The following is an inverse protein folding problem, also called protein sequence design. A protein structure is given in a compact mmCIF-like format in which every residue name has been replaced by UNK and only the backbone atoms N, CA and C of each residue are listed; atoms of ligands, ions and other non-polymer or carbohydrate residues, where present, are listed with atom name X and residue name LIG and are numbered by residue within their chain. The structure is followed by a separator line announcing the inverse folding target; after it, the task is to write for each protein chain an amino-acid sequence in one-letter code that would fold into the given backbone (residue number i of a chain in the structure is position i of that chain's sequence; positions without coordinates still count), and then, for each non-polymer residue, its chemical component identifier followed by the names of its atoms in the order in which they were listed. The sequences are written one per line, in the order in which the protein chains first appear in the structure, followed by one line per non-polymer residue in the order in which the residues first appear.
data_IF_635631095970
#
_entry.id   IF_635631095970
#
_cell.length_a   1.000
_cell.length_b   1.000
_cell.length_c   1.000
_cell.angle_alpha   90.00
_cell.angle_beta   90.00
_cell.angle_gamma   90.00
#
_symmetry.space_group_name_H-M   'P 1'
#
loop_
_entity.id
_entity.type
_entity.pdbx_description
1 polymer ?
#
# COMPACT_ATOMS: atom_id res chain seq x y z
N UNK A 1 -14.47 35.61 -0.27
CA UNK A 1 -14.12 34.09 -0.06
C UNK A 1 -14.37 33.65 -1.65
N UNK A 2 -15.80 33.43 -2.21
CA UNK A 2 -15.82 33.28 -3.47
C UNK A 2 -16.14 34.81 -4.55
N UNK A 3 -15.61 34.06 -5.95
CA UNK A 3 -15.75 34.85 -6.66
C UNK A 3 -16.40 34.23 -7.77
N UNK A 4 -17.43 34.29 -8.83
CA UNK A 4 -18.03 32.90 -9.81
C UNK A 4 -17.73 31.60 -9.28
N UNK A 5 -18.47 31.18 -7.80
CA UNK A 5 -18.74 30.15 -8.04
C UNK A 5 -17.54 29.06 -7.39
N UNK A 6 -16.37 29.95 -7.76
CA UNK A 6 -15.08 29.19 -7.88
C UNK A 6 -14.42 29.68 -6.21
N UNK A 7 -13.62 28.81 -6.04
CA UNK A 7 -12.81 29.94 -4.73
C UNK A 7 -11.61 30.19 -5.08
N UNK A 8 -11.72 31.67 -4.18
CA UNK A 8 -9.71 32.04 -4.68
C UNK A 8 -8.91 31.61 -5.23
N UNK A 9 -8.01 31.42 -5.90
CA UNK A 9 -6.32 30.86 -5.88
C UNK A 9 -6.09 30.76 -4.22
N UNK A 10 -5.88 31.91 -3.83
CA UNK A 10 -5.56 31.95 -2.21
C UNK A 10 -5.81 31.37 -1.55
N UNK A 11 -7.32 30.92 -1.10
CA UNK A 11 -8.05 29.69 -0.60
C UNK A 11 -7.20 28.58 -0.81
N UNK A 12 -7.04 27.63 -1.61
CA UNK A 12 -6.34 27.10 -2.27
C UNK A 12 -4.83 26.74 -2.14
N UNK A 13 -4.29 28.13 -2.12
CA UNK A 13 -2.82 27.90 -1.37
C UNK A 13 -2.80 27.67 0.04
N UNK A 14 -3.62 28.59 0.82
CA UNK A 14 -4.06 28.15 2.04
C UNK A 14 -4.04 26.63 2.64
N UNK A 15 -4.76 25.78 2.14
CA UNK A 15 -5.50 25.04 2.25
C UNK A 15 -3.86 23.71 1.93
N UNK A 16 -3.43 24.16 0.62
CA UNK A 16 -1.88 23.24 0.52
C UNK A 16 -0.76 23.60 1.45
N UNK A 17 -0.71 24.76 2.03
CA UNK A 17 0.42 25.43 2.85
C UNK A 17 0.06 24.48 4.51
N UNK A 18 -1.13 24.97 4.87
CA UNK A 18 -1.65 24.61 5.95
C UNK A 18 -1.52 22.61 5.93
N UNK A 19 -1.88 22.25 4.92
CA UNK A 19 -1.46 20.55 4.93
C UNK A 19 -0.02 20.26 5.01
N UNK A 20 0.66 21.06 4.29
CA UNK A 20 2.34 20.82 4.48
C UNK A 20 2.90 21.08 5.64
N UNK A 21 2.77 22.60 6.45
CA UNK A 21 3.40 22.49 7.41
C UNK A 21 2.42 21.75 8.28
N UNK A 22 1.43 21.29 8.76
CA UNK A 22 0.98 20.15 9.83
C UNK A 22 1.29 18.74 9.43
N UNK A 23 2.16 18.62 8.18
CA UNK A 23 2.77 17.50 7.94
C UNK A 23 3.89 17.39 8.75
N UNK A 24 4.87 18.33 8.13
CA UNK A 24 6.20 18.69 8.55
C UNK A 24 6.01 18.70 9.87
N UNK A 25 5.19 19.78 10.50
CA UNK A 25 5.41 19.68 11.89
C UNK A 25 5.15 18.30 12.45
N UNK A 26 4.41 17.62 11.97
CA UNK A 26 3.88 16.25 12.92
C UNK A 26 5.40 15.24 13.05
N UNK A 27 5.99 15.43 11.00
CA UNK A 27 7.28 14.75 10.90
C UNK A 27 8.00 15.10 12.24
N UNK A 28 8.59 16.19 12.36
CA UNK A 28 9.40 16.70 13.33
C UNK A 28 9.00 16.34 14.62
N UNK A 29 7.99 16.30 15.17
CA UNK A 29 7.50 15.92 16.51
C UNK A 29 7.21 14.61 16.64
N UNK A 30 6.96 13.85 15.30
CA UNK A 30 7.15 12.18 15.71
C UNK A 30 8.57 11.69 15.88
N UNK A 31 9.73 12.79 14.56
CA UNK A 31 11.10 12.01 14.55
C UNK A 31 11.61 12.52 16.10
N UNK A 32 11.34 13.29 17.16
CA UNK A 32 12.26 13.93 18.28
C UNK A 32 11.68 13.22 18.98
N UNK A 33 10.79 12.19 19.14
CA UNK A 33 10.16 11.16 20.22
C UNK A 33 10.91 10.15 19.98
N UNK A 34 11.04 9.54 18.75
CA UNK A 34 11.59 8.31 18.83
C UNK A 34 13.42 7.94 19.13
N UNK A 35 14.15 7.19 19.90
CA UNK A 35 15.23 6.76 20.63
C UNK A 35 16.25 6.53 19.22
N UNK A 36 17.23 7.00 18.88
CA UNK A 36 17.86 6.83 17.78
C UNK A 36 18.13 5.32 17.73
N UNK A 37 18.21 4.22 18.75
CA UNK A 37 17.97 3.03 18.57
C UNK A 37 16.59 2.40 17.60
N UNK A 38 15.44 3.27 17.70
CA UNK A 38 14.40 3.24 16.89
C UNK A 38 13.54 3.70 15.73
N UNK A 39 14.57 4.07 15.01
CA UNK A 39 14.43 5.55 14.34
C UNK A 39 12.94 5.60 13.46
N UNK A 40 12.65 4.28 13.23
CA UNK A 40 11.44 3.62 12.60
C UNK A 40 10.31 3.90 12.99
N UNK A 41 10.16 3.60 14.26
CA UNK A 41 8.87 3.32 14.99
C UNK A 41 8.49 1.99 14.68
N UNK A 42 8.16 1.12 13.69
CA UNK A 42 7.66 0.03 13.07
C UNK A 42 8.81 -0.76 12.69
N UNK A 43 8.66 -1.65 12.45
CA UNK A 43 9.75 -3.33 12.00
C UNK A 43 9.03 -2.34 10.70
N UNK A 44 8.07 -2.77 10.21
CA UNK A 44 7.67 -2.65 8.20
C UNK A 44 8.49 -1.72 7.98
N UNK A 45 8.72 -0.54 8.81
CA UNK A 45 9.64 1.03 7.91
C UNK A 45 11.03 0.43 7.71
N UNK A 46 11.57 -0.41 8.82
CA UNK A 46 13.18 -0.58 8.60
C UNK A 46 12.70 -1.60 7.39
N UNK A 47 12.19 -2.28 7.00
CA UNK A 47 12.04 -3.48 5.36
C UNK A 47 12.31 -2.24 4.79
N UNK A 48 11.20 -1.56 4.26
CA UNK A 48 11.02 -0.18 3.22
C UNK A 48 12.12 0.09 3.02
N UNK A 49 13.21 1.09 4.10
CA UNK A 49 14.26 1.50 4.04
C UNK A 49 15.52 0.83 3.39
N UNK A 50 15.82 -0.21 4.35
CA UNK A 50 16.54 -1.21 3.24
C UNK A 50 16.66 -1.93 2.12
N UNK A 51 15.35 -2.16 1.95
CA UNK A 51 15.11 -2.43 0.44
C UNK A 51 15.20 -1.07 0.13
N UNK A 52 15.08 -0.18 0.01
CA UNK A 52 15.64 0.96 -0.85
C UNK A 52 16.54 1.31 -1.03
N UNK A 53 17.42 0.93 0.07
CA UNK A 53 19.53 1.72 0.35
C UNK A 53 19.90 0.45 -0.82
N UNK A 54 19.17 -0.74 -0.93
CA UNK A 54 19.40 -1.73 -1.27
C UNK A 54 19.74 -1.26 -3.36
N UNK A 55 18.51 -1.22 -3.08
CA UNK A 55 17.69 -0.85 -4.98
C UNK A 55 18.83 0.80 -4.76
N UNK A 56 19.20 1.12 -4.42
CA UNK A 56 20.20 2.86 -4.42
C UNK A 56 21.32 2.08 -5.11
N UNK A 57 21.95 0.83 -3.55
CA UNK A 57 23.05 0.61 -4.14
C UNK A 57 23.75 -0.88 -5.51
N UNK A 58 22.58 -1.03 -6.15
CA UNK A 58 22.48 -1.79 -7.11
C UNK A 58 22.91 -3.19 -6.51
N UNK A 59 22.68 -3.73 -4.89
CA UNK A 59 22.66 -4.68 -4.39
C UNK A 59 21.50 -5.51 -4.45
N UNK A 60 21.54 -7.21 -4.33
CA UNK A 60 20.76 -8.03 -4.62
C UNK A 60 19.50 -7.42 -3.30
N UNK A 61 18.11 -7.64 -4.38
CA UNK A 61 16.48 -6.81 -3.70
C UNK A 61 16.50 -8.79 -2.51
N UNK A 62 16.93 -8.17 -0.91
CA UNK A 62 16.85 -9.15 -0.20
C UNK A 62 16.37 -8.60 1.35
N UNK A 63 16.07 -9.11 2.18
CA UNK A 63 15.21 -8.68 3.71
C UNK A 63 15.39 -9.45 4.07
N UNK A 64 15.91 -10.11 5.40
CA UNK A 64 15.40 -10.99 6.42
C UNK A 64 16.22 -12.17 6.72
N UNK A 65 17.02 -12.47 5.56
CA UNK A 65 18.23 -13.76 4.86
C UNK A 65 18.37 -13.85 3.41
N UNK A 66 19.43 -14.19 3.16
CA UNK A 66 20.05 -14.60 1.63
C UNK A 66 18.57 -15.28 0.83
N UNK A 67 17.73 -15.88 1.29
CA UNK A 67 17.13 -16.35 0.41
C UNK A 67 15.24 -15.43 0.42
N UNK A 68 15.30 -14.61 1.22
CA UNK A 68 14.20 -13.62 1.11
C UNK A 68 14.49 -12.15 -0.25
N UNK A 69 13.97 -12.84 -0.67
CA UNK A 69 14.15 -11.61 -1.98
C UNK A 69 12.69 -11.50 -2.71
N UNK A 70 11.32 -11.70 -2.10
CA UNK A 70 9.81 -11.32 -2.68
C UNK A 70 8.66 -11.47 -1.41
N UNK A 71 9.82 -10.80 -0.10
CA UNK A 71 9.28 -10.22 1.23
C UNK A 71 8.39 -9.09 1.12
N UNK A 72 8.92 -7.95 -0.19
CA UNK A 72 7.90 -7.06 -0.27
C UNK A 72 8.23 -6.77 -1.44
N UNK A 73 6.92 -6.30 -2.22
CA UNK A 73 6.74 -5.56 -3.37
C UNK A 73 7.67 -4.02 -3.41
N UNK A 74 8.44 -3.45 -4.63
CA UNK A 74 9.21 -3.00 -4.80
C UNK A 74 9.07 -1.73 -4.63
N UNK A 75 7.51 -1.42 -4.74
CA UNK A 75 7.16 0.27 -5.13
C UNK A 75 7.43 1.69 -4.25
N UNK A 76 7.23 1.27 -3.04
CA UNK A 76 7.78 1.69 -2.17
C UNK A 76 9.28 2.21 -2.02
N UNK A 77 10.16 0.53 -1.92
CA UNK A 77 11.90 1.00 -2.18
C UNK A 77 12.13 1.39 -3.10
N UNK A 78 11.71 1.60 -4.04
CA UNK A 78 11.94 2.68 -5.49
C UNK A 78 11.64 3.91 -5.07
N UNK A 79 10.57 4.42 -4.68
CA UNK A 79 10.34 5.97 -4.15
C UNK A 79 11.56 6.21 -3.12
N UNK A 80 11.61 5.36 -2.29
CA UNK A 80 12.95 5.26 -0.75
C UNK A 80 14.47 5.63 -1.25
N UNK A 81 14.51 4.62 -2.45
CA UNK A 81 15.72 4.59 -3.29
C UNK A 81 16.16 5.58 -4.06
N UNK A 82 14.68 6.47 -4.65
CA UNK A 82 15.02 7.62 -5.38
C UNK A 82 15.53 8.77 -4.60
N UNK A 83 14.77 8.84 -2.98
CA UNK A 83 15.60 9.73 -1.97
C UNK A 83 16.67 9.50 -2.00
N UNK A 84 17.49 8.08 -1.95
CA UNK A 84 18.43 8.28 -1.52
C UNK A 84 19.92 8.78 -2.35
N UNK A 85 18.93 8.63 -3.69
CA UNK A 85 19.95 9.04 -5.02
C UNK A 85 19.85 10.47 -4.52
N UNK A 86 18.41 11.54 -4.24
CA UNK A 86 18.47 12.80 -4.52
C UNK A 86 19.39 13.34 -3.36
N UNK A 87 19.72 12.70 -2.20
CA UNK A 87 20.21 13.33 -1.14
C UNK A 87 21.52 12.59 -1.15
N UNK A 88 22.34 12.44 -1.93
CA UNK A 88 24.23 11.62 -2.51
C UNK A 88 24.38 10.24 -1.55
N UNK A 89 22.94 9.65 -1.39
CA UNK A 89 23.16 8.46 -0.67
C UNK A 89 22.84 7.71 1.06
N UNK A 90 22.90 9.18 1.72
CA UNK A 90 22.43 9.16 3.10
C UNK A 90 21.45 10.47 3.61
N UNK A 91 20.13 9.68 3.16
CA UNK A 91 18.72 10.67 3.79
C UNK A 91 18.95 10.24 4.88
N UNK A 92 18.02 11.20 6.08
CA UNK A 92 17.88 11.05 7.28
C UNK A 92 16.76 10.48 6.96
N UNK A 93 15.96 9.86 8.08
CA UNK A 93 14.78 9.04 8.29
C UNK A 93 13.65 10.11 7.83
N UNK A 94 13.95 11.73 8.59
CA UNK A 94 13.18 12.83 8.85
C UNK A 94 12.38 13.28 7.00
N UNK A 95 13.73 12.97 6.40
CA UNK A 95 13.59 13.44 5.02
C UNK A 95 12.48 12.24 4.27
N UNK A 96 12.70 10.90 4.29
CA UNK A 96 11.48 10.53 4.10
C UNK A 96 9.96 10.14 4.60
N UNK A 97 9.99 10.89 6.10
CA UNK A 97 8.93 11.55 6.38
C UNK A 97 8.14 12.46 5.63
N UNK A 98 9.18 13.71 5.68
CA UNK A 98 8.80 14.58 4.49
C UNK A 98 8.12 14.16 3.42
N UNK A 99 9.00 13.65 2.55
CA UNK A 99 8.50 12.79 1.10
C UNK A 99 7.00 12.43 1.25
N UNK A 100 7.12 11.59 2.04
CA UNK A 100 5.46 10.89 2.36
C UNK A 100 3.95 11.94 3.16
N UNK A 101 4.85 13.00 3.60
CA UNK A 101 4.27 14.32 3.42
C UNK A 101 3.90 14.68 2.66
N UNK A 102 4.57 15.13 1.37
CA UNK A 102 4.62 15.82 0.37
C UNK A 102 3.61 15.11 -0.36
N UNK A 103 3.90 13.79 -1.02
CA UNK A 103 3.12 12.89 -1.34
C UNK A 103 1.72 12.44 -0.64
N UNK A 104 1.08 12.90 0.37
CA UNK A 104 0.12 13.38 1.34
C UNK A 104 -0.63 14.37 0.95
N UNK A 105 0.17 15.08 0.80
CA UNK A 105 -0.77 16.36 0.33
C UNK A 105 -0.88 16.50 -1.46
N UNK A 106 -0.11 15.95 -2.28
CA UNK A 106 -1.04 15.91 -3.53
C UNK A 106 -1.18 15.11 -3.57
N UNK A 107 -1.96 13.85 -2.71
CA UNK A 107 -2.86 13.17 -2.85
C UNK A 107 -4.80 14.14 -2.24
N UNK A 108 -4.24 14.83 -1.45
CA UNK A 108 -5.18 16.00 -0.93
C UNK A 108 -5.92 16.76 -2.48
N UNK A 109 -4.93 17.09 -3.00
CA UNK A 109 -5.10 18.05 -4.36
C UNK A 109 -5.78 16.69 -5.46
N UNK A 110 -5.10 15.49 -5.83
CA UNK A 110 -6.15 14.58 -6.15
C UNK A 110 -7.44 13.83 -6.06
N UNK A 111 -7.44 13.64 -4.76
CA UNK A 111 -9.27 13.61 -4.21
C UNK A 111 -10.03 14.98 -4.24
N UNK A 112 -9.20 15.77 -3.99
CA UNK A 112 -10.16 17.28 -3.95
C UNK A 112 -10.77 17.55 -5.83
N UNK A 113 -9.58 17.09 -6.73
CA UNK A 113 -10.15 17.51 -7.99
C UNK A 113 -11.10 16.27 -8.75
N UNK A 114 -11.21 15.17 -8.00
CA UNK A 114 -12.22 14.48 -8.27
C UNK A 114 -13.41 14.32 -7.14
N UNK A 115 -13.40 14.81 -6.25
CA UNK A 115 -14.83 15.61 -5.92
C UNK A 115 -15.61 16.70 -6.15
N UNK A 116 -14.65 17.62 -6.99
CA UNK A 116 -15.18 18.95 -7.63
C UNK A 116 -15.95 18.22 -9.01
N UNK A 117 -15.14 17.43 -9.40
CA UNK A 117 -15.78 16.68 -11.01
C UNK A 117 -16.95 15.84 -10.50
N UNK A 118 -16.90 15.37 -9.78
CA UNK A 118 -18.58 14.14 -9.59
C UNK A 118 -18.99 14.97 -8.62
N UNK A 119 -19.17 16.09 -7.60
CA UNK A 119 -20.11 16.73 -7.31
C UNK A 119 -20.22 18.57 -7.71
N UNK A 120 -19.33 18.94 -6.92
CA UNK A 120 -19.02 20.43 -7.33
C UNK A 120 -17.84 20.99 -6.78
N UNK A 121 -17.07 22.28 -7.03
CA UNK A 121 -16.16 23.04 -6.68
C UNK A 121 -16.19 23.07 -4.95
N UNK A 122 -17.61 23.06 -4.57
CA UNK A 122 -17.23 23.32 -3.15
C UNK A 122 -17.50 22.05 -2.21
N UNK A 123 -17.55 21.17 -2.66
CA UNK A 123 -17.46 19.63 -2.14
C UNK A 123 -15.89 19.14 -2.55
N UNK A 124 -15.10 19.50 -3.64
CA UNK A 124 -13.77 19.51 -3.55
C UNK A 124 -12.91 20.07 -2.55
N UNK A 125 -13.29 21.93 -2.39
CA UNK A 125 -12.68 21.98 -1.32
C UNK A 125 -12.83 21.99 -0.07
N UNK A 126 -14.25 21.41 0.33
CA UNK A 126 -14.29 21.41 1.91
C UNK A 126 -13.27 19.85 1.65
N UNK A 127 -13.02 18.76 0.81
CA UNK A 127 -13.00 17.62 1.03
C UNK A 127 -11.51 17.93 1.22
N UNK A 128 -10.65 18.95 0.72
CA UNK A 128 -9.23 18.95 0.73
C UNK A 128 -9.07 20.01 2.22
N UNK A 129 -9.54 20.57 2.82
CA UNK A 129 -9.69 21.19 4.11
C UNK A 129 -9.97 20.55 5.26
N UNK A 130 -10.71 19.49 4.78
CA UNK A 130 -10.78 18.05 5.80
C UNK A 130 -9.70 16.94 5.69
N UNK A 131 -9.12 17.06 5.23
CA UNK A 131 -8.01 15.61 4.78
C UNK A 131 -6.51 17.02 4.82
N UNK A 132 -6.92 18.21 4.84
CA UNK A 132 -5.29 18.42 5.29
C UNK A 132 -4.97 18.56 6.84
N UNK A 133 -6.38 18.21 7.44
CA UNK A 133 -6.17 18.61 9.24
C UNK A 133 -6.51 17.25 9.71
N UNK A 134 -6.97 16.09 9.05
CA UNK A 134 -7.91 15.02 9.08
C UNK A 134 -6.15 14.45 9.71
N UNK A 135 -6.38 13.43 11.23
CA UNK A 135 -5.53 13.61 11.95
C UNK A 135 -4.80 11.90 11.46
N UNK A 136 -6.05 11.13 11.06
CA UNK A 136 -5.50 9.66 10.21
C UNK A 136 -4.78 9.86 9.12
N UNK A 137 -5.54 11.16 8.45
CA UNK A 137 -4.11 10.95 7.10
C UNK A 137 -3.20 11.96 7.30
N UNK A 138 -2.91 12.81 8.23
CA UNK A 138 -1.68 13.47 9.01
C UNK A 138 -0.68 11.96 9.32
N UNK A 139 -0.97 11.55 10.36
CA UNK A 139 -0.38 10.53 11.48
C UNK A 139 0.14 9.44 9.58
N UNK A 140 -0.93 9.03 8.96
CA UNK A 140 0.18 8.11 8.00
C UNK A 140 0.68 8.51 6.79
N UNK A 141 0.73 9.46 6.45
CA UNK A 141 1.75 10.06 5.51
C UNK A 141 2.73 10.85 6.10
N UNK A 142 3.06 10.18 7.52
CA UNK A 142 4.24 10.87 8.10
C UNK A 142 5.03 9.59 8.86
N UNK A 143 4.48 8.62 8.42
CA UNK A 143 5.17 7.34 8.81
C UNK A 143 5.80 6.40 7.51
N UNK A 144 7.41 6.09 7.70
CA UNK A 144 7.95 5.70 6.77
C UNK A 144 6.86 3.77 6.63
N UNK A 145 5.61 4.16 5.67
CA UNK A 145 4.97 3.27 5.76
C UNK A 145 4.63 3.21 3.91
N UNK A 146 4.07 1.94 3.18
CA UNK A 146 3.09 2.56 2.15
C UNK A 146 1.87 3.36 1.57
N UNK A 147 1.38 3.72 2.96
CA UNK A 147 0.28 4.02 2.46
C UNK A 147 0.52 5.62 1.51
N UNK A 148 1.07 6.11 2.60
CA UNK A 148 1.18 7.50 1.86
C UNK A 148 0.89 8.02 0.05
N UNK A 149 2.41 7.32 -0.22
CA UNK A 149 2.14 6.70 -1.85
C UNK A 149 0.87 5.52 -2.32
N UNK A 150 1.17 4.68 -1.68
CA UNK A 150 -0.55 4.34 -1.81
C UNK A 150 -1.39 5.04 -2.34
N UNK A 151 -1.70 5.64 -1.53
CA UNK A 151 -2.90 6.62 -1.17
C UNK A 151 -3.36 7.70 -2.88
N UNK A 152 -1.74 8.01 -2.73
CA UNK A 152 -1.65 8.98 -4.23
C UNK A 152 -2.11 7.90 -5.56
N UNK A 153 -1.31 7.12 -6.08
CA UNK A 153 -1.27 5.89 -6.85
C UNK A 153 -3.13 5.28 -6.93
N UNK A 154 -3.30 5.16 -5.93
CA UNK A 154 -4.84 5.10 -6.25
C UNK A 154 -5.79 6.04 -6.13
N UNK A 155 -5.52 7.31 -5.83
CA UNK A 155 -6.37 8.42 -6.06
C UNK A 155 -6.00 8.74 -7.48
N UNK A 156 -4.90 8.76 -8.25
CA UNK A 156 -4.40 8.71 -9.16
C UNK A 156 -5.01 7.91 -10.24
N UNK A 157 -5.55 6.18 -9.96
CA UNK A 157 -6.01 5.36 -10.41
C UNK A 157 -7.67 6.26 -10.55
N UNK A 158 -8.33 6.36 -9.79
CA UNK A 158 -9.73 7.06 -9.77
C UNK A 158 -9.75 8.17 -10.90
N UNK A 159 -8.59 9.15 -10.44
CA UNK A 159 -8.60 10.51 -11.59
C UNK A 159 -9.19 9.70 -12.87
N UNK A 160 -7.65 8.41 -13.23
CA UNK A 160 -7.73 8.05 -14.93
C UNK A 160 -8.89 7.21 -15.02
N UNK A 161 -9.40 6.78 -14.20
CA UNK A 161 -11.22 5.99 -14.55
C UNK A 161 -12.00 6.69 -15.35
N UNK A 162 -12.09 7.78 -13.99
CA UNK A 162 -13.06 9.82 -13.98
C UNK A 162 -12.65 9.86 -15.22
N UNK A 163 -11.72 10.19 -15.65
CA UNK A 163 -11.45 10.86 -17.26
C UNK A 163 -12.09 9.96 -18.00
N UNK A 164 -11.88 8.70 -17.99
CA UNK A 164 -11.51 7.42 -19.17
C UNK A 164 -12.90 7.25 -19.34
N UNK A 165 -14.12 7.41 -18.40
CA UNK A 165 -15.62 7.40 -18.39
C UNK A 165 -16.64 8.63 -18.88
N UNK A 166 -15.74 9.74 -18.94
CA UNK A 166 -15.88 10.84 -19.68
C UNK A 166 -15.16 11.58 -21.00
N UNK A 167 -14.12 10.89 -21.43
CA UNK A 167 -13.90 11.01 -22.40
C UNK A 167 -14.01 10.46 -23.98
N UNK A 168 -14.04 11.00 -24.68
CA UNK A 168 -14.07 10.67 -26.34
C UNK A 168 -13.13 9.23 -26.71
N UNK A 169 -13.02 8.33 -27.45
CA UNK A 169 -12.88 7.05 -27.53
C UNK A 169 -11.33 7.04 -27.62
N UNK A 170 -10.57 7.92 -28.28
CA UNK A 170 -8.99 7.83 -27.80
C UNK A 170 -8.60 8.40 -26.64
N UNK A 171 -8.97 9.30 -26.02
CA UNK A 171 -9.04 9.81 -24.87
C UNK A 171 -9.01 8.45 -23.72
N UNK A 172 -10.32 8.06 -24.05
CA UNK A 172 -10.72 6.73 -23.21
C UNK A 172 -9.60 6.07 -23.41
N UNK A 173 -9.37 5.17 -24.03
CA UNK A 173 -7.88 4.33 -24.14
C UNK A 173 -6.73 5.15 -23.52
N UNK A 174 -6.43 6.19 -23.66
CA UNK A 174 -5.05 6.21 -22.63
C UNK A 174 -5.38 6.15 -21.50
N UNK A 175 -6.76 7.42 -20.91
CA UNK A 175 -6.91 7.28 -19.87
C UNK A 175 -7.24 5.77 -19.19
N UNK A 176 -7.85 4.88 -19.69
CA UNK A 176 -7.84 3.96 -19.01
C UNK A 176 -6.86 2.61 -18.73
N UNK A 177 -5.90 3.04 -19.91
CA UNK A 177 -4.50 1.74 -19.85
C UNK A 177 -3.90 2.96 -18.81
N UNK A 178 -3.73 4.14 -18.60
CA UNK A 178 -2.98 4.94 -17.80
C UNK A 178 -3.47 4.57 -15.95
N UNK A 179 -4.65 4.38 -16.19
CA UNK A 179 -5.47 3.75 -14.60
C UNK A 179 -5.31 2.55 -14.67
N UNK A 180 -4.78 1.57 -15.37
CA UNK A 180 -3.93 0.49 -15.24
C UNK A 180 -2.89 0.31 -14.82
N UNK A 181 -2.05 1.25 -15.71
CA UNK A 181 -0.55 1.35 -14.94
C UNK A 181 -0.55 1.65 -13.40
N UNK A 182 -1.47 2.81 -13.18
CA UNK A 182 -1.06 3.35 -11.68
C UNK A 182 -1.88 2.20 -10.93
N UNK A 183 -2.55 1.44 -10.97
CA UNK A 183 -3.41 0.09 -10.24
C UNK A 183 -2.22 -0.82 -10.10
N UNK A 184 -1.53 -1.01 -11.02
CA UNK A 184 -0.11 -1.49 -10.88
C UNK A 184 0.77 -1.15 -9.71
N UNK A 185 1.22 0.36 -9.98
CA UNK A 185 2.04 0.96 -9.14
C UNK A 185 1.41 1.07 -7.97
N UNK A 186 0.00 1.22 -7.47
CA UNK A 186 -0.39 0.72 -6.17
C UNK A 186 -0.34 -0.55 -5.88
N UNK A 187 -0.28 -1.42 -6.76
CA UNK A 187 0.02 -3.21 -6.35
C UNK A 187 1.26 -3.02 -5.69
N UNK A 188 2.18 -2.62 -6.48
CA UNK A 188 3.58 -2.72 -6.25
C UNK A 188 3.85 -2.09 -5.00
N UNK A 189 3.18 -1.18 -4.61
CA UNK A 189 3.17 -0.30 -3.20
C UNK A 189 2.73 -0.95 -2.14
N UNK A 190 1.34 -1.90 -2.53
CA UNK A 190 0.16 -2.42 -1.62
C UNK A 190 0.22 -3.71 -2.66
N UNK A 191 0.36 -5.10 -2.05
CA UNK A 191 -0.13 -5.51 -2.68
C UNK A 191 -1.66 -6.57 -2.93
N UNK A 192 -2.19 -5.92 -1.79
CA UNK A 192 -3.79 -6.05 -1.72
C UNK A 192 -4.63 -5.01 -2.50
N UNK A 193 -4.26 -4.58 -3.22
CA UNK A 193 -5.03 -3.86 -4.35
C UNK A 193 -4.85 -4.41 -5.81
N UNK A 194 -4.17 -5.61 -5.83
CA UNK A 194 -4.17 -6.05 -7.06
C UNK A 194 -5.74 -6.47 -7.71
N UNK A 195 -6.46 -7.63 -6.68
CA UNK A 195 -7.39 -7.55 -7.08
C UNK A 195 -8.64 -6.44 -6.94
N UNK A 196 -8.22 -5.23 -6.97
CA UNK A 196 -9.82 -4.18 -6.69
C UNK A 196 -9.71 -4.03 -8.37
N UNK A 197 -8.98 -3.83 -9.29
CA UNK A 197 -9.19 -3.43 -10.52
C UNK A 197 -10.07 -4.75 -11.28
N UNK A 198 -9.73 -6.19 -11.51
CA UNK A 198 -10.60 -7.17 -12.05
C UNK A 198 -11.66 -7.74 -11.11
N UNK A 199 -11.92 -7.24 -9.86
CA UNK A 199 -12.93 -7.30 -8.79
C UNK A 199 -14.09 -6.04 -9.30
N UNK A 200 -13.69 -5.11 -9.62
CA UNK A 200 -14.37 -3.55 -9.98
C UNK A 200 -14.92 -4.04 -11.05
N UNK A 201 -14.13 -4.42 -12.55
CA UNK A 201 -15.16 -5.24 -13.37
C UNK A 201 -16.39 -5.61 -13.37
N UNK A 202 -15.56 -6.72 -12.77
CA UNK A 202 -16.74 -8.01 -12.21
C UNK A 202 -17.96 -7.59 -11.80
N UNK A 203 -18.04 -6.12 -10.82
CA UNK A 203 -19.18 -5.79 -10.32
C UNK A 203 -20.07 -5.14 -11.37
N UNK A 204 -19.11 -4.46 -12.44
CA UNK A 204 -19.79 -3.41 -13.28
C UNK A 204 -20.26 -3.98 -14.51
N UNK A 205 -19.84 -5.34 -15.02
CA UNK A 205 -20.47 -6.10 -15.57
C UNK A 205 -21.61 -6.38 -15.28
N UNK A 206 -22.07 -7.19 -13.43
CA UNK A 206 -22.90 -7.90 -12.98
C UNK A 206 -23.78 -6.34 -13.15
N UNK A 207 -23.98 -5.36 -12.51
CA UNK A 207 -24.75 -4.54 -12.02
C UNK A 207 -25.39 -3.73 -12.87
N UNK A 208 -24.41 -3.31 -13.89
CA UNK A 208 -24.60 -1.81 -14.79
C UNK A 208 -25.27 -2.32 -16.16
N UNK A 209 -26.02 -1.77 -16.50
CA UNK A 209 -26.60 -1.92 -17.93
C UNK A 209 -25.98 -1.83 -18.96
N UNK A 210 -24.44 -0.37 -18.84
CA UNK A 210 -23.81 0.03 -19.76
C UNK A 210 -22.55 -1.20 -19.72
N UNK A 211 -23.02 -2.38 -19.73
CA UNK A 211 -21.75 -3.89 -20.29
C UNK A 211 -20.85 -3.28 -20.82
N UNK A 212 -20.78 -3.11 -22.40
CA UNK A 212 -20.12 -3.03 -23.71
C UNK A 212 -19.20 -2.27 -22.93
N UNK A 213 -19.13 -0.60 -22.66
CA UNK A 213 -18.56 0.22 -22.04
C UNK A 213 -17.92 -0.30 -20.77
N UNK A 214 -18.12 -0.61 -19.96
CA UNK A 214 -17.22 -1.18 -18.68
C UNK A 214 -16.46 -2.54 -19.48
N UNK A 215 -16.67 -3.03 -20.45
CA UNK A 215 -16.08 -4.00 -20.84
C UNK A 215 -14.62 -3.35 -21.28
N UNK A 216 -14.94 -2.26 -22.27
CA UNK A 216 -14.11 -1.91 -23.34
C UNK A 216 -12.76 -0.95 -22.09
N UNK A 217 -13.13 0.15 -20.88
CA UNK A 217 -12.69 0.64 -20.68
C UNK A 217 -11.67 -0.40 -19.36
N UNK A 218 -12.76 -1.18 -18.52
CA UNK A 218 -11.86 -2.54 -17.93
C UNK A 218 -10.99 -3.24 -18.80
N UNK A 219 -11.02 -3.76 -19.33
CA UNK A 219 -10.24 -4.59 -20.32
C UNK A 219 -8.80 -3.67 -21.06
N UNK A 220 -9.06 -2.50 -21.28
CA UNK A 220 -7.88 -1.56 -21.20
C UNK A 220 -7.53 -1.18 -19.75
N UNK A 221 -7.72 -1.26 -18.95
CA UNK A 221 -7.47 -0.54 -17.44
C UNK A 221 -6.50 -2.30 -17.18
N UNK A 222 -7.30 -3.32 -17.57
CA UNK A 222 -6.17 -4.80 -17.03
C UNK A 222 -5.17 -4.93 -17.91
N UNK A 223 -5.01 -4.51 -18.84
CA UNK A 223 -3.80 -4.51 -20.23
C UNK A 223 -2.64 -3.50 -19.48
N UNK A 224 -3.62 -2.19 -18.68
CA UNK A 224 -2.22 -1.38 -18.13
C UNK A 224 -2.05 -2.34 -16.78
N UNK A 225 -2.26 -2.78 -16.10
CA UNK A 225 -2.50 -3.27 -15.02
C UNK A 225 -1.02 -4.43 -15.44
N UNK A 226 -1.65 -5.15 -16.25
CA UNK A 226 -0.80 -6.45 -16.54
C UNK A 226 0.83 -5.66 -17.29
N UNK A 227 0.94 -4.71 -18.12
CA UNK A 227 2.17 -4.24 -18.73
C UNK A 227 2.81 -3.04 -17.45
N UNK A 228 2.30 -3.17 -16.17
CA UNK A 228 2.84 -2.48 -15.70
C UNK A 228 3.53 -3.39 -14.27
N UNK A 229 2.65 -4.83 -13.85
CA UNK A 229 3.13 -5.63 -13.38
C UNK A 229 4.24 -6.56 -13.75
N UNK A 230 4.02 -6.61 -15.46
CA UNK A 230 5.34 -7.63 -15.86
C UNK A 230 6.18 -7.81 -15.72
N UNK A 231 6.77 -6.65 -15.68
CA UNK A 231 8.69 -6.44 -14.87
C UNK A 231 8.87 -7.38 -13.76
N UNK A 232 8.07 -6.98 -12.76
CA UNK A 232 8.01 -7.09 -11.27
C UNK A 232 7.82 -9.09 -11.26
N UNK A 233 6.58 -9.52 -11.84
CA UNK A 233 6.05 -10.93 -12.54
C UNK A 233 7.41 -11.94 -12.94
N UNK A 234 8.36 -11.11 -14.54
CA UNK A 234 9.62 -11.77 -14.92
C UNK A 234 10.51 -11.83 -13.95
N UNK A 235 10.67 -11.01 -12.89
CA UNK A 235 11.88 -11.18 -12.15
C UNK A 235 11.48 -12.29 -10.83
N UNK A 236 10.25 -12.00 -10.44
CA UNK A 236 10.08 -13.17 -9.39
C UNK A 236 10.23 -14.39 -9.64
N UNK A 237 9.44 -14.43 -11.37
CA UNK A 237 9.79 -16.00 -12.06
C UNK A 237 11.03 -16.15 -12.24
N UNK A 238 12.08 -15.39 -12.60
CA UNK A 238 13.45 -15.90 -12.77
C UNK A 238 14.07 -15.70 -11.43
N UNK A 239 14.07 -15.30 -10.33
CA UNK A 239 14.34 -15.33 -8.33
C UNK A 239 14.03 -16.92 -8.22
N UNK A 240 12.61 -17.33 -8.17
CA UNK A 240 12.18 -18.18 -7.64
C UNK A 240 11.37 -19.45 -8.49
N UNK A 241 11.63 -19.83 -9.72
CA UNK A 241 11.09 -20.48 -10.16
C UNK A 241 9.82 -20.84 -10.78
N UNK A 242 8.89 -19.73 -9.68
CA UNK A 242 7.69 -20.02 -10.00
C UNK A 242 6.99 -18.40 -10.44
N UNK A 243 5.90 -18.80 -10.46
CA UNK A 243 4.47 -17.71 -10.50
C UNK A 243 4.48 -16.75 -9.12
N UNK A 244 4.56 -15.95 -8.98
CA UNK A 244 4.56 -15.27 -7.55
C UNK A 244 4.02 -13.61 -8.01
N UNK A 245 2.61 -13.86 -8.21
CA UNK A 245 1.94 -12.24 -8.14
C UNK A 245 2.25 -10.82 -7.75
N UNK A 246 2.64 -10.61 -6.54
CA UNK A 246 2.86 -10.22 -5.53
C UNK A 246 4.11 -10.10 -4.54
N UNK A 247 4.09 -11.14 -3.39
CA UNK A 247 5.24 -11.52 -2.28
C UNK A 247 5.11 -12.72 -1.41
N UNK A 248 5.85 -12.81 -1.49
CA UNK A 248 6.25 -14.27 -0.16
C UNK A 248 5.31 -13.92 1.36
N UNK A 249 4.34 -13.64 1.66
CA UNK A 249 3.89 -13.20 2.58
C UNK A 249 2.50 -12.77 3.46
N UNK A 250 1.76 -13.54 2.11
CA UNK A 250 0.25 -13.78 2.10
C UNK A 250 0.07 -14.59 3.16
N UNK A 251 0.90 -15.87 3.27
CA UNK A 251 0.32 -17.26 4.25
C UNK A 251 0.82 -16.42 5.80
N UNK A 252 1.77 -15.61 6.03
CA UNK A 252 2.06 -15.25 7.23
C UNK A 252 0.92 -14.30 7.52
N UNK A 253 0.78 -13.39 6.74
CA UNK A 253 -0.07 -12.51 6.82
C UNK A 253 -2.22 -13.08 7.26
N UNK A 254 -2.39 -14.00 6.43
CA UNK A 254 -3.35 -14.99 6.82
C UNK A 254 -3.01 -15.64 7.78
N UNK A 255 -2.11 -15.87 8.45
CA UNK A 255 -1.93 -16.50 10.07
C UNK A 255 -2.16 -15.87 10.77
N UNK A 256 -1.59 -14.73 11.10
CA UNK A 256 -1.12 -13.81 11.93
C UNK A 256 -3.03 -13.34 12.45
N UNK A 257 -3.69 -13.87 11.44
CA UNK A 257 -5.13 -13.29 11.01
C UNK A 257 -6.21 -14.48 11.39
N UNK A 258 -5.68 -15.64 11.17
CA UNK A 258 -6.73 -17.07 11.15
C UNK A 258 -5.52 -17.55 11.73
N UNK A 259 -5.34 -17.83 13.25
CA UNK A 259 -4.69 -19.00 13.94
C UNK A 259 -5.41 -19.43 15.37
N UNK A 260 -4.58 -20.16 16.31
CA UNK A 260 -5.19 -20.55 17.21
C UNK A 260 -4.96 -19.46 18.15
N UNK A 261 -4.10 -18.28 18.16
CA UNK A 261 -3.53 -17.55 18.28
C UNK A 261 -3.78 -16.08 18.52
N UNK A 262 -4.99 -16.13 17.12
CA UNK A 262 -5.28 -15.06 16.57
C UNK A 262 -6.37 -14.08 17.71
N UNK A 263 -6.30 -12.86 17.64
CA UNK A 263 -7.23 -12.25 18.99
C UNK A 263 -7.49 -11.10 18.28
N UNK A 264 -7.48 -10.78 16.42
CA UNK A 264 -8.16 -9.82 15.94
C UNK A 264 -6.82 -8.44 16.09
N UNK A 265 -6.12 -8.68 16.59
CA UNK A 265 -4.71 -8.04 16.42
C UNK A 265 -3.80 -8.39 15.56
N UNK A 266 -2.40 -7.58 15.28
CA UNK A 266 -1.61 -8.36 14.62
C UNK A 266 -0.41 -8.82 15.98
N UNK A 267 0.42 -9.82 15.66
CA UNK A 267 1.36 -10.43 16.62
C UNK A 267 2.15 -11.41 15.52
N UNK A 268 3.33 -11.45 14.70
CA UNK A 268 3.80 -11.88 14.18
C UNK A 268 5.34 -13.24 14.36
N UNK A 269 5.21 -13.19 15.98
CA UNK A 269 5.80 -13.68 16.98
C UNK A 269 6.02 -15.68 16.46
N UNK A 270 4.98 -15.61 15.97
CA UNK A 270 4.86 -17.81 15.20
C UNK A 270 6.00 -17.70 13.85
N UNK A 271 5.93 -16.81 13.42
CA UNK A 271 6.98 -16.86 11.98
C UNK A 271 8.52 -17.81 12.39
N UNK A 272 8.92 -17.64 13.80
CA UNK A 272 10.34 -17.89 14.23
C UNK A 272 10.39 -19.64 14.57
N UNK A 273 8.39 -19.87 14.81
CA UNK A 273 8.51 -21.36 14.90
C UNK A 273 8.50 -22.28 13.14
N UNK A 274 7.87 -21.46 12.32
CA UNK A 274 8.06 -21.90 11.07
C UNK A 274 9.58 -21.90 10.75
N UNK A 275 10.32 -20.55 10.67
CA UNK A 275 11.81 -20.74 10.59
C UNK A 275 12.12 -22.16 11.19
N UNK A 276 12.19 -22.23 12.25
CA UNK A 276 12.80 -23.39 13.26
C UNK A 276 12.45 -24.14 12.67
N UNK A 277 11.41 -24.80 12.28
CA UNK A 277 10.67 -26.32 11.57
C UNK A 277 11.65 -26.55 10.34
N UNK A 278 11.39 -25.31 9.47
CA UNK A 278 12.07 -25.36 8.44
C UNK A 278 13.74 -25.68 8.24
N UNK A 279 14.31 -25.02 9.50
CA UNK A 279 15.57 -25.07 9.66
C UNK A 279 16.33 -26.48 9.61
N UNK A 280 15.34 -27.25 10.74
CA UNK A 280 15.62 -28.60 11.04
C UNK A 280 15.81 -29.34 9.96
N UNK A 281 14.96 -29.15 8.72
CA UNK A 281 14.63 -30.06 8.08
C UNK A 281 15.55 -29.73 6.81
N UNK A 282 16.16 -28.49 6.43
CA UNK A 282 17.64 -28.15 5.97
C UNK A 282 18.58 -28.32 6.37
N UNK A 283 18.69 -28.93 7.68
CA UNK A 283 19.85 -29.28 8.49
C UNK A 283 20.11 -30.68 8.20
N UNK A 284 19.05 -31.49 8.07
CA UNK A 284 19.19 -32.92 7.72
C UNK A 284 19.00 -32.89 6.47
N UNK A 285 19.06 -32.39 5.56
CA UNK A 285 18.78 -32.64 4.15
C UNK A 285 17.96 -33.05 3.46
N UNK A 286 16.88 -33.16 4.13
CA UNK A 286 15.31 -33.69 3.94
C UNK A 286 14.42 -32.23 3.33
N UNK A 287 15.32 -31.65 3.24
CA UNK A 287 14.32 -29.89 2.26
C UNK A 287 14.97 -29.73 1.09
N UNK A 288 13.85 -29.50 -0.46
CA UNK A 288 14.49 -29.46 -1.98
C UNK A 288 13.27 -28.55 -1.97
N UNK A 289 13.55 -27.54 -2.41
CA UNK A 289 13.04 -26.35 -3.25
C UNK A 289 13.31 -25.19 -2.50
N UNK A 290 12.36 -23.67 -2.73
CA UNK A 290 12.65 -22.68 -2.46
C UNK A 290 12.05 -22.21 -1.26
N UNK A 291 13.09 -22.05 -0.39
CA UNK A 291 13.03 -21.83 0.61
C UNK A 291 11.91 -20.90 1.48
N UNK A 292 12.20 -19.25 0.86
CA UNK A 292 11.41 -18.10 1.20
C UNK A 292 9.63 -18.91 0.87
N UNK A 293 9.47 -19.41 -0.19
CA UNK A 293 7.93 -19.95 -0.77
C UNK A 293 7.25 -20.98 0.28
N UNK A 294 8.15 -22.03 0.13
CA UNK A 294 7.23 -23.23 1.42
C UNK A 294 7.42 -22.64 2.53
N UNK A 295 8.32 -21.46 3.17
CA UNK A 295 7.64 -21.17 4.46
C UNK A 295 6.32 -20.43 4.34
N UNK A 296 6.25 -19.78 3.20
CA UNK A 296 5.01 -18.69 2.97
C UNK A 296 3.69 -19.86 2.90
N UNK A 297 3.84 -20.94 1.97
CA UNK A 297 3.18 -22.10 1.90
C UNK A 297 2.43 -22.61 2.95
N UNK A 298 3.73 -23.04 3.81
CA UNK A 298 3.49 -23.64 5.46
C UNK A 298 2.10 -22.29 6.26
N UNK A 299 2.84 -21.35 6.31
CA UNK A 299 1.94 -20.47 7.18
C UNK A 299 0.52 -20.79 6.28
N UNK A 300 0.21 -20.20 5.24
CA UNK A 300 -1.00 -20.25 4.35
C UNK A 300 -1.62 -21.58 4.49
N UNK A 301 -1.10 -22.83 4.51
CA UNK A 301 -2.26 -24.17 4.43
C UNK A 301 -2.43 -24.46 6.03
N UNK A 302 -1.49 -24.06 7.30
CA UNK A 302 -2.15 -24.01 8.86
C UNK A 302 -2.71 -22.93 9.06
N UNK A 303 -2.80 -21.63 8.29
CA UNK A 303 -3.71 -20.99 8.71
C UNK A 303 -5.37 -21.22 7.93
N UNK A 304 -5.28 -21.75 6.53
CA UNK A 304 -6.82 -22.51 6.15
C UNK A 304 -7.00 -23.54 7.24
N UNK A 305 -6.08 -24.86 7.10
CA UNK A 305 -6.82 -26.01 8.07
C UNK A 305 -7.52 -25.90 8.89
N UNK A 306 -6.47 -24.34 10.01
CA UNK A 306 -7.34 -24.04 11.22
C UNK A 306 -8.86 -23.48 11.30
N UNK A 307 -8.95 -22.21 9.70
CA UNK A 307 -9.68 -21.44 9.62
C UNK A 307 -10.78 -22.53 9.09
N UNK A 308 -10.89 -24.02 8.64
CA UNK A 308 -11.62 -24.83 8.27
C UNK A 308 -12.07 -25.91 9.34
N UNK A 309 -11.21 -25.97 10.45
CA UNK A 309 -11.27 -26.49 11.42
C UNK A 309 -12.53 -26.38 12.51
N UNK A 310 -12.30 -24.86 12.50
CA UNK A 310 -12.58 -24.05 13.57
C UNK A 310 -13.89 -22.62 12.57
N UNK A 311 -14.46 -22.98 12.43
CA UNK A 311 -15.61 -21.93 11.24
C UNK A 311 -15.78 -20.73 11.98
N UNK A 312 -16.80 -21.44 13.47
CA UNK A 312 -17.48 -20.32 13.94
C UNK A 312 -16.07 -19.64 15.16
N UNK A 313 -15.14 -19.87 14.74
CA UNK A 313 -14.19 -18.86 15.76
C UNK A 313 -13.56 -18.25 14.76
N UNK A 314 -13.38 -18.77 13.59
CA UNK A 314 -13.14 -18.00 12.50
C UNK A 314 -14.15 -16.31 12.09
N UNK A 315 -15.30 -17.14 12.02
CA UNK A 315 -16.79 -16.26 11.79
C UNK A 315 -16.59 -15.04 12.94
N UNK A 316 -15.82 -15.17 14.33
CA UNK A 316 -16.00 -14.45 15.56
C UNK A 316 -14.71 -13.10 15.22
N UNK A 317 -13.50 -13.56 14.77
CA UNK A 317 -12.52 -12.91 14.26
C UNK A 317 -12.57 -12.25 13.44
N UNK A 318 -13.30 -12.39 12.45
CA UNK A 318 -13.83 -11.94 11.32
C UNK A 318 -14.79 -10.30 11.66
N UNK A 319 -15.89 -10.53 12.30
CA UNK A 319 -16.29 -10.05 13.35
C UNK A 319 -15.98 -8.72 13.88
N UNK A 320 -14.81 -9.36 15.04
CA UNK A 320 -14.02 -8.55 15.95
C UNK A 320 -12.81 -7.87 14.82
N UNK A 321 -12.35 -8.21 14.00
CA UNK A 321 -11.36 -7.62 13.18
C UNK A 321 -12.20 -6.44 12.25
N UNK A 322 -13.73 -6.40 11.61
CA UNK A 322 -14.87 -5.31 11.23
C UNK A 322 -14.66 -4.82 12.31
N UNK A 323 -15.34 -4.91 13.68
CA UNK A 323 -15.62 -3.83 14.78
C UNK A 323 -13.96 -2.88 15.25
N UNK A 324 -13.17 -3.50 15.07
CA UNK A 324 -11.63 -3.11 14.93
C UNK A 324 -11.40 -1.87 13.95
N UNK A 325 -11.91 -1.79 12.72
CA UNK A 325 -11.67 -1.77 11.08
C UNK A 325 -12.39 0.06 11.53
N UNK A 326 -13.97 -0.29 12.25
CA UNK A 326 -14.34 1.05 12.31
C UNK A 326 -13.96 1.78 13.42
N UNK A 327 -13.07 1.46 14.68
CA UNK A 327 -12.68 1.82 15.32
C UNK A 327 -11.95 3.60 15.49
N UNK A 328 -12.50 4.60 15.86
CA UNK A 328 -12.05 5.89 15.94
C UNK A 328 -11.08 6.05 16.21
N UNK A 329 -10.18 5.45 17.00
CA UNK A 329 -8.98 5.40 17.47
C UNK A 329 -7.69 4.52 17.18
N UNK A 330 -7.12 4.62 17.14
CA UNK A 330 -5.96 3.78 16.45
C UNK A 330 -5.77 2.39 17.69
N UNK A 331 -5.49 1.44 17.04
CA UNK A 331 -5.88 0.05 17.68
C UNK A 331 -4.56 -0.33 18.46
N UNK A 332 -3.13 0.50 17.77
CA UNK A 332 -2.17 -0.12 18.15
C UNK A 332 -1.87 1.07 19.47
N UNK A 333 -1.31 0.22 20.58
CA UNK A 333 -1.10 1.27 21.68
C UNK A 333 0.02 2.46 21.24
N UNK A 334 1.05 1.66 20.64
CA UNK A 334 2.23 2.50 20.31
C UNK A 334 1.64 3.84 19.40
N UNK A 335 0.91 4.26 19.35
CA UNK A 335 0.13 5.53 18.41
C UNK A 335 -0.80 6.23 19.79
N UNK A 336 -1.41 5.65 20.91
CA UNK A 336 -2.15 6.07 21.81
C UNK A 336 -1.26 6.52 22.98
N UNK A 337 0.05 5.99 23.59
CA UNK A 337 0.68 6.58 24.49
C UNK A 337 1.54 8.05 24.00
N UNK A 338 0.53 9.10 23.97
CA UNK A 338 0.86 10.14 23.99
C UNK A 338 1.14 10.76 25.47
#
# INVERSE_FOLDING_TARGET
MYQDGKLKRSAWLAVFITALVVRIGAAVYWQDRLPDSSPYAFGDSHSYWTLGLLIHQGEPYRYGGDDAQMVRTPGYPIIIAGLHRLTGGHPTVLYGRILNGILGVVTIGIVALIASRLFSSTVGWVSAAILAIYPGAVSMSIMILSEAPFCLFMALQFYCLLRAYRGAAISRSMWATGSGILAAGATLIRPSWLLFTPFLLAMLLIFSSQRKRHFSVGMMTIMGLIMGMLPWWIRNYQVSDEFVPTTSRMGASLYDGLSPKATGGSDMSFITGFYAKLNTEVAEGSFSGNYELELDRRMKSAALNWAVENPAATASLAIKKLGRMWNPLPNDNRLNSG
#
